data_IF_604779458820
#
_entry.id   IF_604779458820
#
_cell.length_a   1.000
_cell.length_b   1.000
_cell.length_c   1.000
_cell.angle_alpha   90.00
_cell.angle_beta   90.00
_cell.angle_gamma   90.00
#
_symmetry.space_group_name_H-M   'P 1'
#
loop_
_entity.id
_entity.type
_entity.pdbx_description
1 polymer ?
#
# COMPACT_ATOMS: atom_id res chain seq x y z
N UNK A 1 7.93 -9.59 21.20
CA UNK A 1 8.58 -10.91 21.68
C UNK A 1 9.29 -11.62 20.69
N UNK A 2 10.87 -10.84 21.09
CA UNK A 2 11.93 -11.52 20.04
C UNK A 2 12.63 -12.52 20.85
N UNK A 3 12.87 -13.64 20.15
CA UNK A 3 13.21 -14.57 21.10
C UNK A 3 13.02 -15.69 22.52
N UNK A 4 11.27 -15.54 22.65
CA UNK A 4 10.39 -15.31 23.54
C UNK A 4 10.76 -14.87 24.70
N UNK A 5 11.52 -13.73 24.70
CA UNK A 5 11.65 -12.77 25.66
C UNK A 5 11.05 -11.62 25.26
N UNK A 6 10.82 -11.25 26.60
CA UNK A 6 10.17 -9.72 26.43
C UNK A 6 11.45 -8.75 26.69
N UNK A 7 11.49 -7.77 25.27
CA UNK A 7 11.88 -7.05 24.91
C UNK A 7 11.66 -5.57 25.00
N UNK A 8 12.00 -4.12 25.63
CA UNK A 8 11.53 -3.37 25.74
C UNK A 8 11.99 -2.63 24.61
N UNK A 9 11.25 -1.73 23.89
CA UNK A 9 10.99 -1.42 22.30
C UNK A 9 10.53 0.44 22.63
N UNK A 10 11.32 1.02 22.58
CA UNK A 10 11.47 2.53 22.43
C UNK A 10 11.12 3.11 21.28
N UNK A 11 10.07 3.88 20.65
CA UNK A 11 9.83 4.83 19.70
C UNK A 11 9.87 6.24 19.42
N UNK A 12 10.90 6.85 18.67
CA UNK A 12 10.80 8.33 18.77
C UNK A 12 10.62 8.46 17.30
N UNK A 13 9.18 9.24 16.96
CA UNK A 13 8.81 10.13 15.64
C UNK A 13 10.11 11.29 15.10
N UNK A 14 10.04 11.36 14.17
CA UNK A 14 11.49 12.29 13.80
C UNK A 14 10.34 13.01 12.34
N UNK A 15 10.16 14.05 12.20
CA UNK A 15 10.18 14.69 11.04
C UNK A 15 10.58 13.53 9.81
N UNK A 16 10.03 13.18 8.88
CA UNK A 16 10.18 12.32 7.65
C UNK A 16 10.57 11.45 7.89
N UNK A 17 10.60 10.14 9.29
CA UNK A 17 11.11 9.00 9.87
C UNK A 17 10.28 9.04 11.22
N UNK A 18 11.38 7.60 11.82
CA UNK A 18 10.86 6.93 13.16
C UNK A 18 12.28 6.43 13.25
N UNK A 19 12.56 6.66 14.82
CA UNK A 19 14.09 5.77 15.30
C UNK A 19 13.65 4.91 16.39
N UNK A 20 13.90 3.84 16.11
CA UNK A 20 13.37 2.57 16.80
C UNK A 20 14.42 2.22 17.88
N UNK A 21 14.46 1.91 19.36
CA UNK A 21 15.54 1.02 20.05
C UNK A 21 15.09 -0.09 20.23
N UNK A 22 15.54 -1.58 20.37
CA UNK A 22 15.17 -2.33 20.92
C UNK A 22 15.96 -2.98 21.05
N UNK A 23 16.10 -2.78 23.05
CA UNK A 23 17.76 -3.53 23.26
C UNK A 23 18.64 -2.15 23.29
N UNK A 24 19.57 -2.70 23.11
CA UNK A 24 20.71 -1.59 22.75
C UNK A 24 21.08 -1.36 21.28
N UNK A 25 19.82 -1.73 20.43
CA UNK A 25 20.02 -1.42 19.18
C UNK A 25 19.17 -0.57 18.52
N UNK A 26 19.60 0.75 18.02
CA UNK A 26 18.76 1.82 17.26
C UNK A 26 18.69 1.46 15.92
N UNK A 27 17.46 1.86 15.27
CA UNK A 27 17.73 1.76 13.64
C UNK A 27 16.42 3.05 13.33
N UNK A 28 17.04 3.54 12.23
CA UNK A 28 16.59 4.96 11.88
C UNK A 28 15.80 4.73 10.66
N UNK A 29 14.89 4.89 10.70
CA UNK A 29 13.77 4.43 9.70
C UNK A 29 13.25 6.09 8.73
N UNK A 30 13.50 6.30 7.60
CA UNK A 30 12.92 7.05 6.90
C UNK A 30 11.59 6.70 6.10
N UNK A 31 10.75 7.32 6.37
CA UNK A 31 9.42 7.36 6.52
C UNK A 31 8.73 8.32 5.33
N UNK A 32 8.88 8.10 4.06
CA UNK A 32 8.47 9.21 3.16
C UNK A 32 6.80 9.20 3.36
N UNK A 33 6.41 10.46 2.59
CA UNK A 33 4.87 10.55 3.05
C UNK A 33 4.38 9.64 2.03
N UNK A 34 3.34 8.56 2.73
CA UNK A 34 2.66 7.81 1.92
C UNK A 34 1.52 8.79 1.17
N UNK A 35 2.05 8.81 -0.26
CA UNK A 35 1.31 9.65 -0.80
C UNK A 35 -0.41 9.77 -0.86
N UNK A 36 -1.01 10.88 -0.34
CA UNK A 36 -2.79 10.97 -0.44
C UNK A 36 -2.89 11.26 -1.60
N UNK A 37 -2.83 10.29 -2.70
CA UNK A 37 -3.36 9.98 -3.98
C UNK A 37 -4.92 9.37 -3.76
N UNK A 38 -5.60 9.21 -2.36
CA UNK A 38 -6.66 8.61 -2.33
C UNK A 38 -7.84 9.39 -1.71
N UNK A 39 -6.91 10.71 -1.22
CA UNK A 39 -8.11 11.49 -1.15
C UNK A 39 -8.90 12.96 -2.03
N UNK A 40 -8.52 13.00 -3.56
CA UNK A 40 -9.18 13.70 -3.96
C UNK A 40 -8.68 13.45 -5.65
N UNK A 41 -9.85 12.24 -5.82
CA UNK A 41 -10.02 12.21 -7.68
C UNK A 41 -11.44 11.47 -7.83
N UNK A 42 -12.37 12.17 -6.85
CA UNK A 42 -13.73 12.26 -7.71
C UNK A 42 -14.07 13.19 -8.63
N UNK A 43 -14.35 12.99 -9.92
CA UNK A 43 -14.67 13.41 -10.70
C UNK A 43 -13.47 13.77 -11.83
N UNK A 44 -13.77 13.07 -12.98
CA UNK A 44 -13.83 13.37 -13.89
C UNK A 44 -14.14 12.40 -14.86
N UNK A 45 -15.36 12.40 -15.90
CA UNK A 45 -15.78 11.71 -16.92
C UNK A 45 -15.03 12.85 -18.19
N UNK A 46 -14.53 12.15 -19.05
CA UNK A 46 -14.30 12.67 -20.42
C UNK A 46 -13.54 11.48 -21.10
N UNK A 47 -14.87 11.16 -22.74
CA UNK A 47 -14.22 10.22 -22.96
C UNK A 47 -13.06 10.65 -24.11
N UNK A 48 -11.89 9.68 -24.27
CA UNK A 48 -10.82 9.59 -25.02
C UNK A 48 -10.70 8.31 -25.55
N UNK A 49 -10.36 7.53 -27.23
CA UNK A 49 -10.00 6.95 -27.55
C UNK A 49 -7.97 6.62 -27.32
N UNK A 50 -7.91 6.46 -26.10
CA UNK A 50 -6.74 6.74 -25.56
C UNK A 50 -6.43 5.49 -23.61
N UNK A 51 -5.31 5.29 -23.55
CA UNK A 51 -5.21 4.38 -22.43
C UNK A 51 -5.74 5.26 -21.15
N UNK A 52 -6.67 4.06 -21.13
CA UNK A 52 -7.37 4.30 -19.70
C UNK A 52 -6.73 3.83 -18.62
N UNK A 53 -6.38 4.89 -17.55
CA UNK A 53 -5.98 4.47 -16.28
C UNK A 53 -6.37 3.38 -15.36
N UNK A 54 -6.92 2.57 -15.37
CA UNK A 54 -7.64 1.63 -13.96
C UNK A 54 -6.57 1.63 -12.33
N UNK A 55 -6.88 2.61 -11.40
CA UNK A 55 -6.46 2.44 -10.42
C UNK A 55 -6.89 1.43 -9.03
N UNK A 56 -6.46 0.79 -8.56
CA UNK A 56 -6.81 -0.02 -7.77
C UNK A 56 -7.43 1.27 -6.24
N UNK A 57 -8.60 0.10 -6.17
CA UNK A 57 -9.34 1.03 -4.72
C UNK A 57 -8.84 0.97 -3.40
N UNK A 58 -7.96 -0.33 -3.13
CA UNK A 58 -7.40 -0.36 -1.93
C UNK A 58 -5.75 -0.54 -1.75
N UNK A 59 -5.00 -0.46 -0.77
CA UNK A 59 -3.37 -1.02 -0.60
C UNK A 59 -3.80 -2.41 -0.57
N UNK A 60 -3.05 -2.97 -1.59
CA UNK A 60 -2.55 -4.42 -1.50
C UNK A 60 -1.69 -4.61 -1.79
N UNK A 61 -1.21 -6.41 -2.16
CA UNK A 61 -0.12 -7.23 -3.13
C UNK A 61 -0.94 -7.83 -3.76
N UNK A 62 -0.08 -7.38 -5.39
CA UNK A 62 -0.51 -8.67 -6.51
C UNK A 62 -0.14 -9.58 -5.70
N UNK A 63 -1.16 -10.70 -5.97
CA UNK A 63 -1.04 -12.28 -5.62
C UNK A 63 -1.34 -12.98 -7.29
N UNK A 64 -2.37 -12.40 -8.05
CA UNK A 64 -1.64 -13.36 -9.69
C UNK A 64 -2.37 -12.12 -10.46
N UNK A 65 -1.86 -12.26 -11.48
CA UNK A 65 -2.53 -11.50 -13.39
C UNK A 65 -2.81 -12.24 -13.76
N UNK A 66 -4.17 -12.06 -13.88
CA UNK A 66 -4.45 -13.41 -14.90
C UNK A 66 -4.63 -12.86 -16.73
N UNK A 67 -4.11 -11.72 -17.16
CA UNK A 67 -3.59 -10.97 -18.50
C UNK A 67 -2.88 -10.39 -18.62
N UNK A 68 -2.61 -11.09 -20.05
CA UNK A 68 -0.74 -10.15 -20.64
C UNK A 68 -1.36 -9.03 -21.29
N UNK A 69 -0.26 -8.46 -21.38
CA UNK A 69 -0.22 -7.03 -22.46
C UNK A 69 -0.61 -7.40 -23.77
N UNK A 70 -1.58 -7.20 -24.03
CA UNK A 70 -2.12 -7.05 -25.89
C UNK A 70 -2.97 -8.48 -25.92
N UNK A 71 -3.96 -8.54 -24.75
CA UNK A 71 -4.85 -9.46 -24.50
C UNK A 71 -5.75 -9.03 -25.24
N UNK A 72 -7.07 -9.52 -25.91
CA UNK A 72 -8.22 -9.04 -25.85
C UNK A 72 -9.10 -9.40 -24.43
N UNK A 73 -9.74 -8.46 -24.00
CA UNK A 73 -10.42 -8.22 -22.55
C UNK A 73 -11.91 -7.94 -23.02
N UNK A 74 -12.81 -8.41 -22.26
CA UNK A 74 -14.67 -8.13 -22.06
C UNK A 74 -14.98 -7.74 -20.92
N UNK A 75 -15.86 -7.18 -21.12
CA UNK A 75 -16.50 -6.80 -19.46
C UNK A 75 -17.07 -7.48 -19.06
N UNK A 76 -16.09 -7.38 -17.18
CA UNK A 76 -16.66 -8.81 -16.24
C UNK A 76 -14.62 -9.45 -16.12
N UNK A 77 -14.55 -9.74 -17.05
CA UNK A 77 -12.74 -10.22 -17.00
C UNK A 77 -12.32 -9.96 -15.96
N UNK A 78 -11.65 -10.71 -15.26
CA UNK A 78 -10.90 -10.53 -14.27
C UNK A 78 -9.21 -10.50 -14.72
N UNK A 79 -8.46 -9.35 -14.53
CA UNK A 79 -7.64 -8.77 -14.58
C UNK A 79 -5.96 -9.36 -13.75
N UNK A 80 -6.40 -9.12 -12.54
CA UNK A 80 -5.69 -9.48 -11.58
C UNK A 80 -6.46 -9.70 -10.35
N UNK A 81 -5.53 -10.64 -9.25
CA UNK A 81 -6.23 -10.54 -7.94
C UNK A 81 -5.22 -9.71 -7.18
N UNK A 82 -5.68 -8.71 -6.32
CA UNK A 82 -4.81 -8.14 -5.25
C UNK A 82 -5.31 -8.90 -3.62
N UNK A 83 -4.93 -9.06 -3.02
CA UNK A 83 -4.95 -8.96 -1.63
C UNK A 83 -4.27 -7.57 -0.99
N UNK A 84 -5.89 -7.24 -0.30
CA UNK A 84 -6.02 -6.16 0.91
C UNK A 84 -5.30 -6.88 2.11
N UNK A 85 -4.23 -5.77 2.45
CA UNK A 85 -4.01 -5.90 3.87
C UNK A 85 -5.23 -5.16 4.70
N UNK A 86 -5.31 -6.20 5.56
CA UNK A 86 -6.69 -5.70 7.10
C UNK A 86 -6.10 -4.50 7.69
N UNK A 87 -6.83 -3.10 7.58
CA UNK A 87 -6.44 -1.89 8.87
C UNK A 87 -7.35 -2.55 9.98
N UNK A 88 -7.25 -3.26 10.96
CA UNK A 88 -8.15 -2.92 12.15
C UNK A 88 -7.87 -1.92 12.75
N UNK A 89 -8.99 -0.39 12.74
CA UNK A 89 -7.91 0.41 13.49
C UNK A 89 -9.05 0.24 14.59
N UNK A 90 -8.80 -0.24 16.02
CA UNK A 90 -9.34 -0.02 17.23
C UNK A 90 -9.56 1.51 17.11
N UNK A 91 -10.98 1.87 17.74
CA UNK A 91 -10.99 3.27 17.99
C UNK A 91 -10.32 3.72 19.37
#
# INVERSE_FOLDING_TARGET
MIDNQPTELYLERRRGGASVTIGRHTFDFKVDRWRSAFENRDTEEAGATGTLKITAPMTGSIVDVQRMVGDPVETGDVLLIIESMKMDNEL
#
